data_IF_348636144671
#
_entry.id   IF_348636144671
#
_cell.length_a   1.000
_cell.length_b   1.000
_cell.length_c   1.000
_cell.angle_alpha   90.00
_cell.angle_beta   90.00
_cell.angle_gamma   90.00
#
_symmetry.space_group_name_H-M   'P 1'
#
loop_
_entity.id
_entity.type
_entity.pdbx_description
1 polymer ?
#
# COMPACT_ATOMS: atom_id res chain seq x y z
N UNK A 1 -3.19 3.00 -27.76
CA UNK A 1 -1.39 3.10 -27.85
C UNK A 1 -1.34 1.57 -27.77
N UNK A 2 -0.31 1.16 -28.16
CA UNK A 2 0.11 -0.59 -28.18
C UNK A 2 1.41 -0.11 -27.62
N UNK A 3 1.77 -0.40 -26.11
CA UNK A 3 3.17 -0.36 -25.83
C UNK A 3 3.64 -1.83 -25.99
N UNK A 4 5.01 -1.93 -26.92
CA UNK A 4 5.79 -2.74 -27.21
C UNK A 4 6.38 -3.42 -26.20
N UNK A 5 6.61 -5.12 -26.03
CA UNK A 5 7.50 -5.50 -25.31
C UNK A 5 9.23 -4.28 -24.77
N UNK A 6 9.88 -3.86 -25.55
CA UNK A 6 10.61 -3.36 -25.06
C UNK A 6 10.41 -1.80 -24.83
N UNK A 7 9.71 -1.61 -24.91
CA UNK A 7 8.87 -0.48 -24.44
C UNK A 7 8.65 -0.40 -22.86
N UNK A 8 8.22 -1.57 -22.29
CA UNK A 8 7.86 -1.95 -20.78
C UNK A 8 9.17 -1.69 -20.15
N UNK A 9 10.68 -2.70 -20.33
CA UNK A 9 11.27 -2.59 -19.85
C UNK A 9 12.31 -1.08 -19.82
N UNK A 10 12.23 -0.48 -21.08
CA UNK A 10 12.50 0.80 -20.83
C UNK A 10 11.84 2.11 -20.07
N UNK A 11 10.48 1.30 -19.58
CA UNK A 11 9.82 2.62 -18.78
C UNK A 11 10.00 1.73 -16.97
N UNK A 12 10.17 0.80 -16.82
CA UNK A 12 10.80 -0.29 -15.92
C UNK A 12 12.13 0.05 -15.90
N UNK A 13 13.10 0.64 -16.05
CA UNK A 13 14.39 1.30 -15.99
C UNK A 13 14.18 2.70 -15.26
N UNK A 14 13.04 3.18 -16.26
CA UNK A 14 12.77 4.72 -15.68
C UNK A 14 12.25 5.13 -14.43
N UNK A 15 11.42 3.57 -14.27
CA UNK A 15 10.03 4.13 -13.12
C UNK A 15 10.58 3.86 -11.58
N UNK A 16 10.51 4.39 -10.92
CA UNK A 16 11.21 4.60 -9.53
C UNK A 16 9.86 4.37 -8.46
N UNK A 17 9.94 3.45 -7.83
CA UNK A 17 8.93 3.40 -6.30
C UNK A 17 8.40 4.45 -6.26
N UNK A 18 9.31 5.54 -5.95
CA UNK A 18 9.31 6.78 -4.88
C UNK A 18 8.14 7.60 -5.55
N UNK A 19 8.90 7.78 -7.18
CA UNK A 19 7.73 8.54 -7.55
C UNK A 19 6.45 7.82 -8.02
N UNK A 20 6.31 6.96 -7.70
CA UNK A 20 4.60 5.59 -7.73
C UNK A 20 3.88 6.50 -6.31
N UNK A 21 4.79 5.82 -5.15
CA UNK A 21 4.77 6.74 -3.71
C UNK A 21 4.09 7.88 -3.91
N UNK A 22 4.81 8.95 -4.65
CA UNK A 22 4.63 10.43 -4.38
C UNK A 22 3.07 10.54 -5.03
N UNK A 23 3.11 10.16 -6.60
CA UNK A 23 1.36 9.66 -7.05
C UNK A 23 0.43 9.47 -6.72
N UNK A 24 0.64 8.11 -5.64
CA UNK A 24 -0.51 7.84 -4.66
C UNK A 24 -1.06 8.11 -3.71
N UNK A 25 -0.01 9.67 -3.06
CA UNK A 25 -0.09 10.62 -2.30
C UNK A 25 -0.32 11.85 -2.61
N UNK A 26 -0.36 12.33 -4.01
CA UNK A 26 -1.65 13.55 -4.66
C UNK A 26 -2.81 12.98 -5.00
N UNK A 27 -2.85 11.51 -5.32
CA UNK A 27 -4.29 11.19 -5.54
C UNK A 27 -5.20 11.24 -4.28
N UNK A 28 -4.67 10.11 -3.24
CA UNK A 28 -5.28 10.56 -2.16
C UNK A 28 -5.86 11.96 -1.07
N UNK A 29 -4.89 13.02 -1.30
CA UNK A 29 -4.52 14.55 -0.83
C UNK A 29 -5.49 15.10 -1.40
N UNK A 30 -6.03 14.96 -3.15
CA UNK A 30 -6.56 15.42 -4.07
C UNK A 30 -5.96 16.78 -4.25
N UNK A 31 -5.00 17.16 -3.53
CA UNK A 31 -4.00 18.21 -4.05
C UNK A 31 -2.34 18.32 -4.09
N UNK A 32 -1.58 19.28 -5.30
CA UNK A 32 0.29 18.60 -4.80
C UNK A 32 0.38 19.32 -3.37
N UNK A 33 0.00 20.38 -2.92
CA UNK A 33 0.15 21.32 -1.50
C UNK A 33 0.31 20.26 -0.50
N UNK A 34 -1.35 19.41 -0.16
CA UNK A 34 -1.62 18.42 0.80
C UNK A 34 -0.79 17.87 0.76
N UNK A 35 -0.18 16.70 -0.67
CA UNK A 35 0.70 15.78 -0.90
C UNK A 35 2.14 16.53 -0.18
N UNK A 36 2.49 17.49 -0.38
CA UNK A 36 3.46 17.59 -0.41
C UNK A 36 3.92 18.02 1.21
N UNK A 37 3.18 17.92 1.83
CA UNK A 37 3.18 18.51 3.28
C UNK A 37 3.11 17.29 3.91
N UNK A 38 2.77 16.17 3.41
CA UNK A 38 2.29 15.04 4.15
C UNK A 38 3.76 14.05 4.00
N UNK A 39 4.33 14.27 2.85
CA UNK A 39 5.67 14.13 2.13
C UNK A 39 6.79 14.48 3.13
N UNK A 40 6.32 15.76 3.91
CA UNK A 40 8.01 16.17 4.56
C UNK A 40 9.07 17.04 3.06
N UNK A 41 8.11 17.27 1.92
CA UNK A 41 8.76 18.19 0.65
C UNK A 41 8.23 19.40 0.28
N UNK A 42 8.54 20.00 -0.59
CA UNK A 42 7.89 20.86 -1.40
C UNK A 42 7.12 20.54 -2.77
N UNK A 43 5.94 21.59 -2.86
CA UNK A 43 5.15 21.56 -4.24
C UNK A 43 5.68 21.03 -4.88
N UNK A 44 6.69 21.76 -5.42
CA UNK A 44 7.59 22.09 -6.67
C UNK A 44 8.32 20.85 -7.23
N UNK A 45 8.55 20.00 -6.21
CA UNK A 45 9.20 19.07 -6.28
C UNK A 45 8.18 18.08 -6.23
N UNK A 46 6.97 17.40 -5.76
CA UNK A 46 6.06 16.65 -6.04
C UNK A 46 5.74 17.07 -7.53
N UNK A 47 5.34 18.47 -7.80
CA UNK A 47 5.11 18.52 -8.89
C UNK A 47 6.19 18.03 -10.05
N UNK A 48 7.33 17.74 -10.22
CA UNK A 48 8.55 17.77 -10.75
C UNK A 48 8.55 16.10 -11.07
N UNK A 49 8.28 15.70 -9.72
CA UNK A 49 8.42 13.88 -9.96
C UNK A 49 7.15 13.51 -10.52
N UNK A 50 5.82 13.80 -10.38
CA UNK A 50 4.76 13.75 -11.10
C UNK A 50 5.22 13.90 -12.32
N UNK A 51 5.29 14.89 -13.56
CA UNK A 51 6.10 15.30 -14.76
C UNK A 51 6.68 14.05 -14.93
N UNK A 52 8.02 13.95 -14.45
CA UNK A 52 8.92 12.85 -14.60
C UNK A 52 8.05 11.16 -14.70
N UNK A 53 6.99 10.92 -13.80
CA UNK A 53 6.85 9.74 -13.76
C UNK A 53 5.77 10.13 -15.01
N UNK A 54 4.86 10.49 -15.45
CA UNK A 54 4.03 10.96 -17.05
C UNK A 54 4.76 10.92 -18.02
N UNK A 55 5.81 11.34 -17.93
CA UNK A 55 6.90 11.00 -19.68
C UNK A 55 7.60 10.01 -19.65
N UNK A 56 8.17 9.50 -18.46
CA UNK A 56 8.31 7.78 -18.42
C UNK A 56 6.97 6.86 -18.75
N UNK A 57 6.21 6.87 -18.55
CA UNK A 57 5.09 6.57 -18.68
C UNK A 57 4.21 6.85 -20.40
N UNK A 58 4.54 7.77 -20.64
CA UNK A 58 4.11 8.45 -22.07
C UNK A 58 2.21 9.11 -21.34
N UNK A 59 1.87 8.86 -20.66
CA UNK A 59 0.59 9.36 -20.14
C UNK A 59 0.65 10.41 -18.89
N UNK A 60 -0.63 10.69 -19.38
CA UNK A 60 -1.32 11.56 -18.34
C UNK A 60 -1.62 11.14 -17.10
N UNK A 61 -1.31 11.00 -15.87
CA UNK A 61 -1.65 10.41 -14.39
C UNK A 61 -3.09 11.37 -14.01
N UNK A 62 -2.66 12.40 -14.21
CA UNK A 62 -3.44 13.36 -13.01
C UNK A 62 -4.62 14.54 -14.25
N UNK A 63 -5.66 14.59 -13.90
CA UNK A 63 -6.63 15.74 -14.49
C UNK A 63 -6.60 17.05 -13.24
N UNK A 64 -5.75 18.18 -13.66
CA UNK A 64 -5.78 19.69 -12.79
C UNK A 64 -7.20 19.69 -13.06
N UNK A 65 -8.37 20.63 -12.04
CA UNK A 65 -9.02 21.68 -12.41
C UNK A 65 -9.14 22.10 -11.04
N UNK A 66 -10.12 23.52 -11.19
CA UNK A 66 -11.31 24.36 -10.45
C UNK A 66 -11.46 23.32 -8.95
N UNK A 67 -12.14 22.16 -8.90
CA UNK A 67 -12.00 21.56 -8.04
C UNK A 67 -10.89 20.60 -7.71
N UNK A 68 -9.93 20.78 -7.71
CA UNK A 68 -8.45 20.05 -7.20
C UNK A 68 -7.99 19.03 -8.28
N UNK A 69 -7.48 17.65 -7.58
CA UNK A 69 -6.43 16.86 -8.78
C UNK A 69 -7.34 15.48 -8.51
N UNK A 70 -7.41 14.93 -9.43
CA UNK A 70 -8.28 13.68 -9.71
C UNK A 70 -7.34 12.58 -10.89
N UNK A 71 -7.68 11.77 -10.09
CA UNK A 71 -6.73 10.40 -11.35
C UNK A 71 -7.62 10.45 -13.09
N UNK A 72 -6.99 10.43 -13.97
CA UNK A 72 -7.00 10.15 -15.08
C UNK A 72 -7.48 8.37 -14.97
N UNK A 73 -8.32 8.64 -16.31
CA UNK A 73 -8.22 6.62 -16.54
C UNK A 73 -7.07 6.05 -16.14
N UNK A 74 -5.93 6.58 -16.99
CA UNK A 74 -4.33 5.94 -16.31
C UNK A 74 -3.65 5.84 -15.13
N UNK A 75 -4.35 7.02 -14.74
CA UNK A 75 -3.75 6.85 -13.05
C UNK A 75 -5.24 5.74 -12.24
N UNK A 76 -5.97 6.14 -12.52
CA UNK A 76 -6.97 4.96 -11.93
C UNK A 76 -6.23 3.23 -11.96
N UNK A 77 -6.40 3.33 -13.05
CA UNK A 77 -5.00 1.69 -13.56
C UNK A 77 -3.89 1.46 -12.88
N UNK A 78 -3.11 2.55 -12.88
CA UNK A 78 -1.74 2.63 -12.23
C UNK A 78 -1.81 2.47 -10.34
N UNK A 79 -2.96 3.33 -10.11
CA UNK A 79 -3.23 3.45 -8.60
C UNK A 79 -3.82 2.05 -8.16
N UNK A 80 -4.61 1.16 -9.11
CA UNK A 80 -5.06 -0.39 -8.22
C UNK A 80 -3.58 -1.22 -8.34
N UNK A 81 -2.80 -0.99 -9.39
CA UNK A 81 -1.67 -1.78 -9.47
C UNK A 81 -0.71 -1.54 -8.13
N UNK A 82 -0.68 0.10 -7.87
CA UNK A 82 0.14 0.51 -7.19
C UNK A 82 -0.01 -0.24 -5.80
N UNK A 83 -1.30 0.09 -5.48
CA UNK A 83 -1.90 -0.40 -4.14
C UNK A 83 -1.24 -1.80 -4.07
N UNK A 84 -1.09 -2.94 -4.83
CA UNK A 84 -1.02 -4.29 -4.56
C UNK A 84 0.73 -4.40 -4.46
N UNK A 85 1.55 -3.53 -5.15
CA UNK A 85 3.15 -3.54 -5.50
C UNK A 85 3.49 -2.88 -4.07
N UNK A 86 3.21 -2.09 -3.18
CA UNK A 86 3.11 -1.66 -1.98
C UNK A 86 3.04 -2.43 -0.90
N UNK A 87 1.79 -3.27 -0.91
CA UNK A 87 1.49 -4.24 -0.33
C UNK A 87 2.08 -5.58 -0.29
N UNK A 88 2.75 -5.92 -1.35
CA UNK A 88 3.66 -7.03 -1.81
C UNK A 88 5.13 -6.68 -1.13
N UNK A 89 5.61 -5.58 -1.39
CA UNK A 89 6.65 -5.01 -0.82
C UNK A 89 6.56 -5.16 1.22
N UNK A 90 5.36 -4.88 1.77
CA UNK A 90 5.76 -4.55 2.93
C UNK A 90 5.34 -6.27 3.75
N UNK A 91 5.15 -6.70 2.93
CA UNK A 91 4.87 -8.45 2.94
C UNK A 91 6.63 -9.16 2.90
N UNK A 92 6.94 -8.88 1.77
CA UNK A 92 8.33 -9.04 1.86
C UNK A 92 9.26 -8.30 2.99
N UNK A 93 9.14 -7.17 3.68
CA UNK A 93 9.51 -6.55 4.88
C UNK A 93 9.77 -7.29 6.15
N UNK A 94 8.00 -8.01 6.57
CA UNK A 94 7.81 -8.66 7.21
C UNK A 94 8.35 -10.26 7.31
N UNK A 95 8.33 -10.92 5.78
CA UNK A 95 9.59 -11.82 5.77
C UNK A 95 10.69 -11.76 6.20
N UNK A 96 11.49 -10.55 6.23
CA UNK A 96 12.75 -10.52 6.56
C UNK A 96 13.00 -10.12 7.87
N UNK A 97 11.70 -9.53 8.37
CA UNK A 97 12.00 -9.06 9.92
C UNK A 97 11.64 -10.87 10.78
N UNK A 98 10.53 -11.43 9.91
CA UNK A 98 10.49 -12.95 10.93
C UNK A 98 11.74 -13.95 10.16
N UNK A 99 12.39 -13.59 9.63
CA UNK A 99 13.16 -14.49 9.27
C UNK A 99 14.65 -13.97 10.71
N UNK A 100 14.84 -12.85 10.98
CA UNK A 100 15.78 -11.76 11.39
C UNK A 100 15.73 -12.52 13.06
N UNK A 101 14.24 -12.89 13.17
CA UNK A 101 14.14 -13.07 14.98
C UNK A 101 12.56 -13.86 14.91
N UNK A 102 12.82 -15.57 14.31
CA UNK A 102 11.22 -16.07 14.78
C UNK A 102 10.89 -16.42 15.58
N UNK A 103 11.14 -15.49 16.65
CA UNK A 103 10.60 -15.82 18.02
C UNK A 103 9.60 -14.30 18.06
N UNK A 104 9.98 -13.55 17.14
CA UNK A 104 8.70 -12.07 17.07
C UNK A 104 8.11 -11.97 15.84
N UNK A 105 6.96 -10.97 15.92
CA UNK A 105 5.76 -10.94 14.63
C UNK A 105 4.88 -10.42 15.18
N UNK A 106 4.15 -10.21 14.34
CA UNK A 106 2.39 -10.04 14.31
C UNK A 106 1.09 -10.90 13.61
N UNK A 107 0.69 -11.68 13.97
CA UNK A 107 -0.17 -12.60 14.08
C UNK A 107 -1.47 -12.22 13.77
N UNK A 108 -2.22 -11.81 12.90
CA UNK A 108 -4.07 -11.60 12.19
C UNK A 108 -4.53 -12.68 12.96
N UNK A 109 -5.42 -12.39 13.43
CA UNK A 109 -6.94 -13.54 13.03
C UNK A 109 -8.10 -13.43 12.54
N UNK A 110 -8.69 -13.74 11.71
CA UNK A 110 -10.09 -13.34 11.92
C UNK A 110 -10.61 -14.72 11.94
N UNK A 111 -11.52 -13.93 13.20
CA UNK A 111 -13.00 -14.79 13.37
C UNK A 111 -14.37 -14.40 13.42
N UNK A 112 -15.51 -15.04 13.68
CA UNK A 112 -16.44 -14.96 13.76
C UNK A 112 -16.50 -14.69 15.20
N UNK A 113 -17.64 -13.55 15.47
CA UNK A 113 -18.01 -13.09 16.83
C UNK A 113 -17.86 -14.38 18.33
N UNK A 114 -18.74 -15.35 17.94
CA UNK A 114 -18.91 -16.66 18.87
C UNK A 114 -17.30 -16.99 18.96
N UNK A 115 -16.56 -17.35 17.72
CA UNK A 115 -15.41 -18.01 18.14
C UNK A 115 -14.00 -17.16 18.69
N UNK A 116 -14.10 -15.98 18.01
CA UNK A 116 -13.75 -14.93 18.78
C UNK A 116 -13.62 -15.34 20.15
N UNK A 117 -14.91 -14.56 20.71
CA UNK A 117 -14.93 -14.44 22.09
C UNK A 117 -14.79 -15.60 23.08
N UNK A 118 -15.03 -17.15 22.46
CA UNK A 118 -14.97 -18.13 23.41
C UNK A 118 -13.38 -19.33 22.94
N UNK A 119 -13.19 -19.49 21.83
CA UNK A 119 -11.83 -20.51 21.58
C UNK A 119 -10.70 -19.83 21.27
N UNK A 120 -11.07 -18.95 20.19
CA UNK A 120 -9.87 -18.23 20.07
C UNK A 120 -9.20 -17.19 20.84
N UNK A 121 -9.96 -16.43 22.02
CA UNK A 121 -9.18 -15.80 23.11
C UNK A 121 -8.50 -16.39 23.98
N UNK A 122 -8.68 -18.11 24.61
CA UNK A 122 -8.33 -19.10 25.05
C UNK A 122 -6.87 -18.97 24.16
N UNK A 123 -6.81 -19.69 23.21
CA UNK A 123 -5.84 -20.05 22.66
C UNK A 123 -5.26 -19.07 22.45
N UNK A 124 -5.25 -17.54 21.73
CA UNK A 124 -4.19 -16.48 22.03
C UNK A 124 -3.70 -16.14 23.19
N UNK A 125 -4.78 -16.30 24.43
CA UNK A 125 -3.64 -15.97 25.99
C UNK A 125 -2.44 -17.07 26.13
N UNK A 126 -2.87 -18.23 26.13
CA UNK A 126 -2.34 -19.52 26.18
C UNK A 126 -0.70 -19.32 24.76
N UNK A 127 -1.05 -18.99 23.93
CA UNK A 127 0.01 -18.75 22.98
C UNK A 127 0.89 -16.98 22.91
N UNK A 128 0.52 -15.97 23.87
CA UNK A 128 0.90 -14.96 24.13
C UNK A 128 1.86 -15.06 25.50
N UNK A 129 1.51 -16.08 26.34
CA UNK A 129 2.21 -16.41 27.78
C UNK A 129 3.80 -17.57 27.21
N UNK A 130 3.13 -17.75 25.89
CA UNK A 130 4.57 -19.19 25.57
C UNK A 130 5.58 -18.04 24.56
N UNK A 131 4.81 -17.13 23.56
CA UNK A 131 5.81 -16.30 22.75
C UNK A 131 5.53 -14.94 23.23
N UNK A 132 5.77 -14.31 24.18
CA UNK A 132 5.71 -12.97 24.71
C UNK A 132 6.10 -12.22 23.86
N UNK A 133 7.16 -12.48 22.44
CA UNK A 133 7.18 -11.33 21.60
C UNK A 133 6.48 -11.35 20.24
N UNK A 134 5.38 -11.99 20.37
CA UNK A 134 4.30 -12.36 19.33
C UNK A 134 3.21 -11.55 19.43
N UNK A 135 3.06 -10.29 18.57
CA UNK A 135 2.11 -9.77 18.85
C UNK A 135 0.33 -10.53 17.98
N UNK A 136 -0.50 -10.77 18.73
CA UNK A 136 -1.83 -11.28 18.59
C UNK A 136 -2.87 -10.02 17.53
N UNK A 137 -3.04 -10.00 16.97
CA UNK A 137 -4.21 -9.21 16.67
C UNK A 137 -5.25 -10.06 16.60
N UNK A 138 -6.41 -9.97 17.50
CA UNK A 138 -7.58 -10.63 16.82
C UNK A 138 -9.23 -9.92 16.43
N UNK A 139 -9.31 -10.24 15.38
CA UNK A 139 -10.56 -9.24 14.35
C UNK A 139 -11.80 -10.39 14.60
N UNK A 140 -12.74 -9.96 15.81
CA UNK A 140 -14.21 -10.51 15.34
C UNK A 140 -15.00 -9.67 14.09
N UNK A 141 -15.51 -10.21 13.74
CA UNK A 141 -16.16 -9.62 12.41
C UNK A 141 -16.96 -10.78 12.24
N UNK A 142 -17.97 -10.25 11.30
CA UNK A 142 -18.99 -11.47 10.41
C UNK A 142 -18.16 -12.23 9.39
N UNK A 143 -18.63 -13.33 8.77
CA UNK A 143 -17.77 -13.86 7.92
C UNK A 143 -17.11 -13.60 6.81
N UNK A 144 -17.87 -12.79 6.98
CA UNK A 144 -17.52 -11.96 4.89
C UNK A 144 -16.66 -10.74 5.17
N UNK A 145 -16.41 -10.05 6.18
CA UNK A 145 -15.78 -8.70 6.95
C UNK A 145 -14.87 -9.64 7.45
N UNK A 146 -14.36 -10.52 8.14
CA UNK A 146 -13.39 -11.35 8.20
C UNK A 146 -12.17 -11.15 7.06
N UNK A 147 -12.82 -11.70 6.11
CA UNK A 147 -11.44 -11.98 4.95
C UNK A 147 -11.61 -11.49 4.25
N UNK A 148 -12.22 -9.77 4.62
CA UNK A 148 -11.28 -8.84 3.51
C UNK A 148 -10.32 -7.96 4.24
N UNK A 149 -10.40 -8.55 5.72
CA UNK A 149 -9.07 -7.35 6.80
C UNK A 149 -7.98 -8.63 7.13
N UNK A 150 -8.22 -9.29 6.09
CA UNK A 150 -7.09 -10.01 6.08
C UNK A 150 -5.90 -10.11 5.36
#
# INVERSE_FOLDING_TARGET
MSIAVDDIERIERRLKLHDVRVFMSVVQAGSMGKAAARLSTSQSAVSRTIADLEDALGARLLDRSKKGIAATPYGRALMKRAVAVFDELRQGIRDLEVLADPTAGEIKIGASIAVATSFASAVVEQLSRRYPRIVFDLLAADTASATRAL
#
